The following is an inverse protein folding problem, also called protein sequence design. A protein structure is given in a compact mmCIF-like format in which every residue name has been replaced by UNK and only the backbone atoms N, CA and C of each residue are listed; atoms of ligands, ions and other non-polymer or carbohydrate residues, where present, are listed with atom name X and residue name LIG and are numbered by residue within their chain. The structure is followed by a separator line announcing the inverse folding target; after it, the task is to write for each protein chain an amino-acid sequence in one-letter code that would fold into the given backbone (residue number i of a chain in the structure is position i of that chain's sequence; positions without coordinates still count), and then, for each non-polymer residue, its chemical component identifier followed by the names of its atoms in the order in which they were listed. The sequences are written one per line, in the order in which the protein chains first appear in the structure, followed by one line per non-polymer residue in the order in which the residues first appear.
data_IF_215559667116
#
_entry.id   IF_215559667116
#
_cell.length_a   1.000
_cell.length_b   1.000
_cell.length_c   1.000
_cell.angle_alpha   90.00
_cell.angle_beta   90.00
_cell.angle_gamma   90.00
#
_symmetry.space_group_name_H-M   'P 1'
#
loop_
_entity.id
_entity.type
_entity.pdbx_description
1 polymer ?
#
# COMPACT_ATOMS: atom_id res chain seq x y z
N UNK A 1 -28.02 0.29 4.05
CA UNK A 1 -26.73 0.90 4.38
C UNK A 1 -26.78 2.37 5.50
N UNK A 2 -25.66 2.49 6.26
CA UNK A 2 -25.79 3.58 6.76
C UNK A 2 -24.61 4.78 6.38
N UNK A 3 -24.74 5.97 6.01
CA UNK A 3 -24.24 7.11 5.99
C UNK A 3 -23.93 8.02 6.85
N UNK A 4 -24.80 7.98 7.76
CA UNK A 4 -24.26 8.80 9.18
C UNK A 4 -24.02 9.93 8.91
N UNK A 5 -25.83 10.66 8.26
CA UNK A 5 -26.12 11.99 7.85
C UNK A 5 -25.20 12.84 6.79
N UNK A 6 -24.41 11.76 6.10
CA UNK A 6 -23.53 12.49 4.70
C UNK A 6 -23.52 11.50 3.62
N UNK A 7 -23.89 11.73 2.29
CA UNK A 7 -23.87 10.84 1.38
C UNK A 7 -22.71 10.20 0.74
N UNK A 8 -22.19 8.75 1.06
CA UNK A 8 -21.09 8.44 1.01
C UNK A 8 -20.14 8.55 -0.49
N UNK A 9 -18.90 8.95 -0.13
CA UNK A 9 -18.04 9.43 -0.85
C UNK A 9 -16.49 8.88 -0.56
N UNK A 10 -15.27 8.46 -1.02
CA UNK A 10 -14.25 8.66 -0.61
C UNK A 10 -13.56 9.92 -0.75
N UNK A 11 -12.81 10.16 0.00
CA UNK A 11 -12.57 11.81 0.51
C UNK A 11 -10.69 11.44 0.15
N UNK A 12 -10.99 13.17 -0.44
CA UNK A 12 -9.18 13.71 -0.28
C UNK A 12 -8.25 13.27 -0.14
N UNK A 13 -8.68 13.04 1.47
CA UNK A 13 -7.53 12.50 2.43
C UNK A 13 -7.34 11.24 2.57
N UNK A 14 -8.61 10.30 2.20
CA UNK A 14 -8.58 9.02 1.79
C UNK A 14 -7.43 8.84 0.48
N UNK A 15 -7.73 9.28 -0.27
CA UNK A 15 -6.34 9.55 -1.33
C UNK A 15 -5.22 9.23 -1.12
N UNK A 16 -4.96 10.77 -0.10
CA UNK A 16 -3.94 10.77 0.30
C UNK A 16 -2.89 10.05 1.04
N UNK A 17 -3.47 9.26 1.91
CA UNK A 17 -2.89 8.20 2.83
C UNK A 17 -2.47 6.92 2.70
N UNK A 18 -3.09 7.18 1.20
CA UNK A 18 -3.35 5.41 0.40
C UNK A 18 -2.02 5.97 -0.44
N UNK A 19 -1.10 6.97 -0.55
CA UNK A 19 0.00 7.02 -1.27
C UNK A 19 1.31 6.22 -0.52
N UNK A 20 1.29 4.78 -1.03
CA UNK A 20 2.10 4.17 -0.53
C UNK A 20 2.79 3.57 -1.31
N UNK A 21 3.31 4.51 -2.12
CA UNK A 21 4.67 3.26 -3.44
C UNK A 21 5.61 3.17 -2.96
N UNK A 22 6.22 3.52 -1.42
CA UNK A 22 7.63 3.40 -0.95
C UNK A 22 7.58 1.40 -0.68
N UNK A 23 5.74 1.07 -0.82
CA UNK A 23 5.76 -0.45 -0.58
C UNK A 23 6.63 -1.32 -2.29
N UNK A 24 6.87 -0.98 -2.85
CA UNK A 24 6.90 -1.13 -4.35
C UNK A 24 8.57 -1.32 -4.41
N UNK A 25 9.20 -2.72 -4.54
CA UNK A 25 10.85 -2.66 -5.19
C UNK A 25 11.31 -2.18 -6.09
N UNK A 26 11.99 -1.81 -6.48
CA UNK A 26 12.62 -1.24 -7.73
C UNK A 26 13.55 -2.89 -8.42
N UNK A 27 14.02 -3.81 -7.69
CA UNK A 27 13.95 -5.11 -8.10
C UNK A 27 13.47 -6.10 -8.35
N UNK A 28 13.39 -7.16 -8.62
CA UNK A 28 13.02 -8.84 -8.82
C UNK A 28 13.66 -9.80 -9.02
N UNK A 29 13.57 -10.20 -8.17
CA UNK A 29 14.34 -12.04 -8.72
C UNK A 29 13.03 -13.33 -8.75
N UNK A 30 12.22 -13.25 -9.84
CA UNK A 30 11.45 -14.24 -10.29
C UNK A 30 12.16 -15.90 -10.14
N UNK A 31 11.35 -16.63 -9.23
CA UNK A 31 11.83 -17.92 -8.78
C UNK A 31 10.52 -18.97 -9.40
N UNK A 32 10.90 -19.86 -9.65
CA UNK A 32 10.64 -21.15 -9.95
C UNK A 32 9.45 -21.61 -8.66
N UNK A 33 8.15 -22.13 -9.06
CA UNK A 33 7.38 -22.43 -7.47
C UNK A 33 7.99 -23.79 -7.28
N UNK A 34 8.36 -24.73 -7.92
CA UNK A 34 8.55 -25.94 -7.90
C UNK A 34 9.92 -26.05 -7.14
N UNK A 35 10.46 -25.84 -7.18
CA UNK A 35 11.55 -25.81 -6.57
C UNK A 35 12.72 -24.21 -5.77
N UNK A 36 12.18 -23.49 -5.96
CA UNK A 36 12.54 -21.94 -5.59
C UNK A 36 13.90 -21.79 -6.65
N UNK A 37 14.02 -21.86 -7.27
CA UNK A 37 15.25 -21.60 -8.02
C UNK A 37 15.24 -20.30 -8.65
N UNK A 38 16.31 -19.52 -9.07
CA UNK A 38 15.75 -18.40 -9.60
C UNK A 38 16.09 -18.54 -11.04
N UNK A 39 15.10 -17.70 -11.72
CA UNK A 39 14.84 -17.85 -12.95
C UNK A 39 15.27 -16.46 -13.66
N UNK A 40 14.86 -15.57 -13.84
CA UNK A 40 14.60 -14.31 -14.09
C UNK A 40 14.64 -12.97 -13.29
N UNK A 41 15.54 -11.92 -13.47
CA UNK A 41 16.12 -10.98 -12.94
C UNK A 41 15.26 -9.64 -13.46
N UNK A 42 14.65 -8.73 -12.74
CA UNK A 42 13.59 -7.66 -13.82
C UNK A 42 13.58 -6.84 -12.68
N UNK A 43 13.84 -5.37 -13.23
CA UNK A 43 13.62 -4.19 -12.46
C UNK A 43 12.18 -3.78 -12.86
N UNK A 44 11.75 -2.73 -11.50
CA UNK A 44 10.53 -2.49 -11.67
C UNK A 44 9.79 -1.89 -13.04
N UNK A 45 10.75 -1.44 -14.10
CA UNK A 45 10.47 -0.63 -15.46
C UNK A 45 10.01 -2.06 -15.91
N UNK A 46 10.49 -2.80 -16.39
CA UNK A 46 10.58 -4.44 -17.02
C UNK A 46 9.22 -5.16 -16.93
N UNK A 47 8.86 -5.12 -15.60
CA UNK A 47 7.22 -5.92 -14.74
C UNK A 47 6.30 -4.55 -15.24
N UNK A 48 6.69 -3.43 -15.49
CA UNK A 48 5.87 -2.43 -15.50
C UNK A 48 5.13 -1.82 -16.43
N UNK A 49 3.90 -1.01 -16.91
CA UNK A 49 2.93 -0.73 -17.87
C UNK A 49 3.12 -1.50 -19.44
N UNK A 50 3.15 -0.89 -20.45
CA UNK A 50 3.51 -2.31 -21.74
C UNK A 50 4.54 -3.40 -21.22
N UNK A 51 5.85 -3.31 -21.15
CA UNK A 51 6.41 -4.13 -20.93
C UNK A 51 6.18 -5.30 -19.86
N UNK A 52 5.12 -5.33 -19.22
CA UNK A 52 5.18 -6.17 -17.98
C UNK A 52 4.42 -7.38 -19.28
N UNK A 53 3.90 -7.75 -20.32
CA UNK A 53 3.68 -8.75 -21.03
C UNK A 53 4.99 -9.54 -21.69
N UNK A 54 5.90 -8.57 -21.75
CA UNK A 54 7.17 -9.28 -22.16
C UNK A 54 7.90 -10.23 -20.93
N UNK A 55 7.43 -9.67 -19.87
CA UNK A 55 7.95 -10.69 -18.33
C UNK A 55 6.82 -11.46 -18.60
N UNK A 56 5.83 -11.46 -18.23
CA UNK A 56 4.43 -12.77 -18.72
C UNK A 56 4.73 -13.58 -19.71
N UNK A 57 5.35 -13.22 -20.57
CA UNK A 57 5.77 -14.30 -21.37
C UNK A 57 7.18 -15.59 -21.25
N UNK A 58 7.77 -15.24 -20.22
CA UNK A 58 9.41 -15.90 -19.65
C UNK A 58 8.57 -16.20 -18.02
N UNK A 59 7.66 -15.79 -18.01
CA UNK A 59 7.53 -15.95 -16.19
C UNK A 59 5.70 -16.76 -16.10
N UNK A 60 5.66 -17.71 -15.73
CA UNK A 60 4.01 -18.27 -15.17
C UNK A 60 3.62 -17.45 -14.34
N UNK A 61 2.19 -17.19 -14.13
CA UNK A 61 1.75 -16.85 -13.03
C UNK A 61 1.67 -17.68 -11.46
N UNK A 62 2.07 -18.84 -11.84
CA UNK A 62 2.26 -19.38 -10.67
C UNK A 62 4.10 -18.95 -10.12
N UNK A 63 4.96 -18.84 -10.85
CA UNK A 63 6.04 -18.72 -10.33
C UNK A 63 6.04 -16.91 -9.98
N UNK A 64 5.42 -16.29 -10.78
CA UNK A 64 4.98 -14.85 -10.09
C UNK A 64 4.28 -14.73 -8.58
N UNK A 65 3.01 -15.29 -8.62
CA UNK A 65 2.55 -15.37 -7.01
C UNK A 65 3.72 -16.06 -6.15
N UNK A 66 4.82 -16.65 -6.40
CA UNK A 66 5.84 -17.31 -5.36
C UNK A 66 6.31 -16.84 -5.18
N UNK A 67 6.96 -15.52 -6.39
CA UNK A 67 8.22 -14.81 -6.07
C UNK A 67 7.74 -13.74 -5.03
N UNK A 68 6.22 -13.39 -5.48
CA UNK A 68 6.06 -12.18 -4.30
C UNK A 68 5.01 -12.56 -3.43
N UNK A 69 5.22 -14.13 -2.90
CA UNK A 69 4.76 -14.49 -1.79
C UNK A 69 6.01 -15.02 -0.78
N UNK A 70 6.83 -14.91 -1.47
CA UNK A 70 8.67 -15.45 -1.20
C UNK A 70 9.12 -14.14 -0.55
N UNK A 71 8.85 -12.90 -0.70
CA UNK A 71 9.43 -11.49 -0.79
C UNK A 71 9.13 -10.78 0.04
N UNK A 72 9.96 -10.08 0.52
CA UNK A 72 9.12 -8.72 0.97
C UNK A 72 8.99 -7.53 0.47
N UNK A 73 8.08 -6.72 0.78
CA UNK A 73 7.48 -5.93 0.46
C UNK A 73 8.96 -4.17 0.82
N UNK A 74 8.77 -3.38 0.36
CA UNK A 74 9.30 -1.99 0.93
C UNK A 74 8.39 -1.34 1.79
N UNK A 75 9.59 -0.92 3.18
CA UNK A 75 8.76 -0.34 4.10
C UNK A 75 7.88 1.36 3.60
N UNK A 76 6.82 1.70 4.04
CA UNK A 76 6.58 2.61 4.54
C UNK A 76 7.34 3.92 5.00
N UNK A 77 8.25 4.13 4.61
CA UNK A 77 9.61 5.26 5.35
C UNK A 77 10.12 6.39 3.99
N UNK A 78 10.15 7.36 4.58
CA UNK A 78 11.61 8.46 4.26
C UNK A 78 12.46 7.48 3.01
N UNK A 79 13.02 8.12 2.60
CA UNK A 79 14.44 7.99 1.25
C UNK A 79 14.20 6.17 1.61
N UNK A 80 12.92 5.64 1.53
CA UNK A 80 12.41 4.24 0.64
C UNK A 80 11.57 4.72 -0.57
N UNK A 81 11.53 5.27 -1.30
CA UNK A 81 10.61 5.78 -2.86
C UNK A 81 11.25 5.27 -3.73
N UNK A 82 10.38 4.56 -4.88
CA UNK A 82 10.83 4.23 -5.81
C UNK A 82 11.79 4.79 -6.84
N UNK A 83 13.22 4.36 -7.48
CA UNK A 83 13.17 5.02 -8.27
C UNK A 83 12.80 5.08 -9.58
N UNK A 84 12.36 4.16 -9.79
CA UNK A 84 11.72 4.02 -11.38
C UNK A 84 10.69 5.12 -11.36
N UNK A 85 9.84 5.08 -10.26
CA UNK A 85 8.68 6.13 -10.49
C UNK A 85 9.12 7.57 -10.25
N UNK A 86 10.28 8.15 -9.76
CA UNK A 86 10.73 9.54 -9.79
C UNK A 86 11.21 9.22 -11.16
N UNK A 87 11.22 8.66 -12.10
CA UNK A 87 11.40 8.79 -13.65
C UNK A 87 10.33 8.43 -14.06
N UNK A 88 9.06 8.32 -13.84
CA UNK A 88 8.09 7.48 -14.64
C UNK A 88 7.96 8.25 -16.00
N UNK A 89 8.17 7.31 -16.81
CA UNK A 89 7.49 7.79 -18.19
C UNK A 89 6.10 7.11 -18.61
N UNK A 90 5.18 8.36 -18.39
CA UNK A 90 3.48 7.62 -18.81
C UNK A 90 3.50 7.26 -20.21
N UNK A 91 2.12 6.58 -19.80
CA UNK A 91 1.48 5.79 -21.52
C UNK A 91 1.54 7.12 -22.56
N UNK A 92 1.28 8.39 -22.29
CA UNK A 92 1.78 9.35 -23.25
C UNK A 92 2.84 9.68 -23.67
N UNK A 93 3.82 9.21 -23.42
CA UNK A 93 5.33 9.56 -23.29
C UNK A 93 6.16 10.55 -22.74
N UNK A 94 4.82 11.31 -22.02
CA UNK A 94 5.26 12.06 -21.21
C UNK A 94 6.32 11.77 -19.34
N UNK A 95 7.21 12.59 -19.19
CA UNK A 95 7.92 12.82 -17.81
C UNK A 95 7.07 12.51 -16.81
N UNK A 96 7.34 12.59 -15.99
CA UNK A 96 6.66 12.59 -14.58
C UNK A 96 7.40 12.45 -13.00
N UNK A 97 8.08 13.20 -12.41
CA UNK A 97 8.97 12.48 -10.91
C UNK A 97 7.85 12.18 -10.30
N UNK A 98 7.14 10.99 -10.01
CA UNK A 98 5.83 10.62 -8.68
C UNK A 98 5.73 11.03 -7.97
N UNK A 99 6.94 10.72 -6.85
CA UNK A 99 7.31 11.96 -5.51
C UNK A 99 7.07 13.74 -5.36
N UNK A 100 7.48 14.20 -6.80
CA UNK A 100 7.63 15.34 -6.56
C UNK A 100 5.92 15.26 -6.91
N UNK A 101 5.37 15.03 -7.86
CA UNK A 101 3.49 15.05 -7.84
C UNK A 101 3.01 14.50 -7.10
N UNK A 102 3.34 13.68 -6.23
CA UNK A 102 2.42 13.38 -4.66
C UNK A 102 2.71 14.72 -3.68
N UNK A 103 3.37 15.09 -3.84
CA UNK A 103 3.62 16.29 -3.00
C UNK A 103 2.88 17.58 -3.53
N UNK A 104 2.84 17.53 -4.67
CA UNK A 104 2.55 19.36 -5.16
C UNK A 104 0.48 18.42 -5.73
N UNK A 105 0.35 17.58 -5.70
CA UNK A 105 -1.22 16.96 -5.76
C UNK A 105 -1.92 17.16 -4.40
N UNK A 106 -1.06 16.99 -3.38
CA UNK A 106 -1.38 16.79 -2.03
C UNK A 106 -1.94 18.16 -1.53
N UNK A 107 -1.24 19.15 -2.18
CA UNK A 107 -0.97 20.77 -1.93
C UNK A 107 -2.43 21.34 -2.64
N UNK A 108 -2.22 20.92 -4.12
CA UNK A 108 -3.26 21.39 -5.15
C UNK A 108 -4.69 20.97 -4.48
N UNK A 109 -4.65 20.05 -3.70
CA UNK A 109 -6.40 19.15 -3.36
C UNK A 109 -7.05 20.16 -1.87
N UNK A 110 -5.44 20.86 -1.33
CA UNK A 110 -5.99 21.66 -0.55
C UNK A 110 -6.10 20.79 0.45
N UNK A 111 -5.56 19.46 0.32
CA UNK A 111 -4.99 18.53 1.50
C UNK A 111 -4.20 19.27 2.89
N UNK A 112 -5.14 19.30 4.64
CA UNK A 112 -4.05 20.33 4.90
C UNK A 112 -2.44 19.21 5.41
N UNK A 113 -1.29 19.99 5.67
CA UNK A 113 0.01 19.80 6.28
C UNK A 113 -0.15 19.04 7.04
N UNK A 114 1.07 18.56 7.98
CA UNK A 114 0.93 16.97 8.37
C UNK A 114 0.63 17.23 10.01
N UNK A 115 0.92 18.92 11.23
CA UNK A 115 0.66 19.22 11.81
C UNK A 115 -0.54 20.04 11.97
N UNK A 116 -1.34 20.50 10.92
CA UNK A 116 -2.92 20.88 10.87
C UNK A 116 -3.50 19.41 10.63
N UNK A 117 -3.22 18.59 10.00
CA UNK A 117 -4.21 17.36 9.38
C UNK A 117 -4.22 16.28 11.19
N UNK A 118 -3.37 16.23 11.93
CA UNK A 118 -3.16 15.88 12.83
C UNK A 118 -3.85 16.42 13.96
N UNK A 119 -4.26 18.33 14.11
CA UNK A 119 -4.97 18.45 14.95
C UNK A 119 -6.42 18.50 14.41
N UNK A 120 -6.97 18.16 13.36
CA UNK A 120 -8.12 17.99 12.83
C UNK A 120 -8.81 16.60 13.21
N UNK A 121 -7.61 15.53 13.33
CA UNK A 121 -8.12 14.19 14.04
C UNK A 121 -7.44 14.19 14.92
N UNK A 122 -7.60 14.70 16.16
CA UNK A 122 -7.46 15.17 17.37
C UNK A 122 -6.54 14.50 17.79
N UNK A 123 -5.31 14.39 17.47
CA UNK A 123 -3.96 13.79 17.58
C UNK A 123 -3.06 14.98 18.05
N UNK A 124 -2.17 14.70 18.78
CA UNK A 124 -1.72 15.82 19.50
C UNK A 124 -0.13 16.18 18.05
N UNK A 125 -0.55 17.50 17.01
CA UNK A 125 1.19 17.91 16.39
C UNK A 125 2.39 17.23 17.14
N UNK A 126 3.63 17.11 15.72
CA UNK A 126 4.87 16.92 16.62
C UNK A 126 5.03 18.52 17.17
N UNK A 127 5.81 18.27 18.04
CA UNK A 127 6.04 19.64 18.77
C UNK A 127 7.91 20.10 18.49
N UNK A 128 8.31 19.09 17.39
CA UNK A 128 10.03 19.24 16.73
C UNK A 128 10.22 17.76 15.84
N UNK A 129 11.01 18.28 15.48
CA UNK A 129 11.52 17.75 14.27
C UNK A 129 12.22 16.03 15.05
N UNK A 130 12.88 16.39 15.93
CA UNK A 130 13.35 15.10 16.63
C UNK A 130 12.20 14.06 17.13
N UNK A 131 11.31 14.79 17.69
CA UNK A 131 9.71 14.37 17.96
C UNK A 131 9.24 13.31 16.59
N UNK A 132 9.10 14.05 15.46
CA UNK A 132 8.97 13.16 14.07
C UNK A 132 9.30 12.73 13.81
N UNK A 133 10.83 12.71 13.72
CA UNK A 133 11.53 11.96 12.90
C UNK A 133 12.06 10.64 13.56
N UNK A 134 12.16 10.79 15.27
CA UNK A 134 13.03 9.81 15.43
C UNK A 134 14.10 9.27 15.37
N UNK A 135 15.44 9.91 14.80
CA UNK A 135 16.60 10.25 14.29
C UNK A 135 17.17 11.50 14.14
N UNK A 136 18.46 11.46 14.66
CA UNK A 136 18.78 13.33 14.65
C UNK A 136 19.02 13.37 12.65
N UNK A 137 19.06 12.58 12.24
CA UNK A 137 19.91 12.99 11.05
C UNK A 137 18.89 12.84 9.88
N UNK A 138 17.85 12.53 10.01
CA UNK A 138 16.56 12.68 9.61
C UNK A 138 15.77 13.79 10.33
N UNK A 139 15.82 14.08 11.21
CA UNK A 139 15.64 15.27 11.82
C UNK A 139 15.94 16.84 10.94
N UNK A 140 17.34 16.61 10.90
CA UNK A 140 17.80 17.38 10.58
C UNK A 140 17.94 18.07 8.95
N UNK A 141 17.14 16.94 8.03
CA UNK A 141 17.14 16.66 6.92
C UNK A 141 15.59 17.38 6.98
N UNK A 142 14.73 17.17 7.22
CA UNK A 142 13.34 17.38 7.21
C UNK A 142 13.49 19.71 7.70
N UNK A 143 13.83 19.66 8.42
CA UNK A 143 14.17 20.71 9.35
C UNK A 143 14.98 21.59 7.71
N UNK A 144 15.84 21.40 7.57
CA UNK A 144 16.18 22.01 6.47
C UNK A 144 15.52 22.46 5.04
N UNK A 145 14.78 20.94 4.44
CA UNK A 145 14.09 21.22 3.33
C UNK A 145 12.89 22.08 4.08
N UNK A 146 12.06 22.04 5.31
CA UNK A 146 11.37 23.01 5.63
C UNK A 146 11.58 24.79 6.40
N UNK A 147 12.64 24.90 6.41
CA UNK A 147 13.02 26.14 6.59
C UNK A 147 12.99 26.29 8.03
N UNK A 148 13.30 25.17 9.16
CA UNK A 148 13.16 25.15 10.50
C UNK A 148 11.68 25.40 11.20
N UNK A 149 10.44 25.36 10.13
CA UNK A 149 9.17 25.52 10.50
C UNK A 149 8.81 24.07 10.28
N UNK A 150 8.07 23.66 11.77
CA UNK A 150 7.39 22.29 11.59
C UNK A 150 5.86 22.19 11.22
N UNK A 151 5.54 23.42 11.43
CA UNK A 151 4.26 23.21 10.60
C UNK A 151 3.88 23.17 9.18
N UNK A 152 5.05 23.68 8.84
CA UNK A 152 5.13 23.49 7.00
C UNK A 152 5.46 21.94 6.22
N UNK A 153 5.80 21.03 7.07
CA UNK A 153 5.84 19.71 7.15
C UNK A 153 4.82 18.93 6.18
N UNK A 154 4.73 18.58 4.92
CA UNK A 154 3.66 18.37 4.11
C UNK A 154 3.08 16.88 4.82
N UNK A 155 2.38 16.40 4.68
CA UNK A 155 1.26 15.31 4.80
C UNK A 155 1.88 14.19 4.81
N UNK A 156 2.60 13.93 3.54
CA UNK A 156 2.98 12.21 2.94
C UNK A 156 4.48 12.54 3.58
N UNK A 157 5.57 13.45 4.05
CA UNK A 157 6.56 13.71 4.77
C UNK A 157 6.62 12.89 5.93
N UNK A 158 5.64 13.76 6.43
CA UNK A 158 5.13 13.81 8.19
C UNK A 158 4.89 12.34 8.57
N UNK A 159 3.71 11.37 7.43
CA UNK A 159 3.24 10.04 7.26
C UNK A 159 4.59 9.43 7.57
N UNK A 160 5.77 9.37 6.28
CA UNK A 160 6.71 8.30 6.39
C UNK A 160 7.58 8.51 7.65
N UNK A 161 7.88 10.15 7.66
CA UNK A 161 8.95 10.29 8.96
C UNK A 161 7.84 9.58 10.50
N UNK A 162 6.52 9.67 10.77
CA UNK A 162 6.35 9.36 11.96
C UNK A 162 6.59 7.94 12.58
N UNK A 163 6.72 8.11 13.64
CA UNK A 163 7.61 6.96 14.72
C UNK A 163 5.96 5.90 14.44
N UNK A 164 6.04 4.90 13.95
CA UNK A 164 4.81 3.39 14.24
C UNK A 164 4.43 3.10 15.28
N UNK A 165 3.52 2.78 15.72
CA UNK A 165 3.37 2.06 17.01
C UNK A 165 3.90 0.74 16.22
N UNK A 166 3.83 -0.25 17.05
CA UNK A 166 4.51 -1.38 16.86
C UNK A 166 3.76 -2.57 16.38
N UNK A 167 4.38 -2.79 15.42
CA UNK A 167 3.16 -4.06 14.11
C UNK A 167 2.80 -3.09 13.25
N UNK A 168 2.53 -1.89 13.27
CA UNK A 168 2.19 -1.02 12.44
C UNK A 168 2.86 -1.33 10.80
N UNK A 169 2.59 -1.18 9.65
CA UNK A 169 3.00 -0.99 8.63
C UNK A 169 3.61 0.78 8.21
N UNK A 170 2.28 1.06 8.50
CA UNK A 170 2.35 2.99 8.23
C UNK A 170 1.81 3.78 9.72
N UNK A 171 1.90 4.84 9.28
CA UNK A 171 1.54 5.84 10.72
C UNK A 171 0.04 6.30 11.22
N UNK A 172 0.35 6.61 12.41
CA UNK A 172 -1.23 6.55 13.19
C UNK A 172 -2.24 7.45 12.44
N UNK A 173 -1.07 8.87 12.09
CA UNK A 173 -2.60 9.76 11.17
C UNK A 173 -2.88 8.93 10.49
N UNK A 174 -2.10 8.04 9.26
CA UNK A 174 -3.11 7.23 8.20
C UNK A 174 -4.23 6.10 9.00
N UNK A 175 -3.71 5.57 9.80
CA UNK A 175 -5.00 4.76 10.65
C UNK A 175 -6.01 5.44 11.08
N UNK A 176 -6.05 6.46 10.94
CA UNK A 176 -7.17 7.71 12.24
C UNK A 176 -7.88 7.29 10.31
N UNK A 177 -7.46 7.73 9.07
CA UNK A 177 -8.54 8.03 7.98
C UNK A 177 -8.96 6.77 7.86
N UNK A 178 -7.98 5.59 8.14
CA UNK A 178 -8.64 4.45 7.67
C UNK A 178 -9.29 3.65 8.44
N UNK A 179 -9.63 4.11 9.73
CA UNK A 179 -10.76 3.55 10.10
C UNK A 179 -12.25 3.94 10.31
N UNK A 180 -12.12 5.14 9.96
CA UNK A 180 -13.01 5.53 9.13
C UNK A 180 -13.85 5.47 8.32
N UNK A 181 -12.88 5.53 7.00
CA UNK A 181 -13.35 5.15 6.14
C UNK A 181 -13.24 3.97 5.26
N UNK A 182 -12.60 2.66 6.18
CA UNK A 182 -12.82 1.32 6.15
C UNK A 182 -14.07 0.76 6.17
N UNK A 183 -14.73 1.38 7.98
CA UNK A 183 -16.01 0.91 8.16
C UNK A 183 -17.35 1.72 7.28
N UNK A 184 -16.84 2.79 6.78
CA UNK A 184 -17.60 3.52 5.64
C UNK A 184 -17.87 2.91 4.55
N UNK A 185 -16.75 1.90 4.09
CA UNK A 185 -17.01 1.00 2.60
C UNK A 185 -17.89 0.19 3.07
N UNK A 186 -18.00 -0.46 4.13
CA UNK A 186 -19.09 -1.51 3.96
C UNK A 186 -20.45 -0.87 4.60
N UNK A 187 -20.40 -0.12 5.85
CA UNK A 187 -21.82 0.38 6.32
C UNK A 187 -22.40 1.19 5.27
N UNK A 188 -22.13 1.75 4.20
CA UNK A 188 -22.59 2.31 3.74
C UNK A 188 -23.05 1.96 1.87
N UNK A 189 -22.52 0.56 1.89
CA UNK A 189 -22.49 -0.54 0.70
C UNK A 189 -24.19 -0.83 0.85
N UNK A 190 -24.94 -1.05 -0.03
CA UNK A 190 -26.43 -1.95 0.61
C UNK A 190 -26.04 -3.30 0.42
N UNK A 191 -25.19 -3.61 -0.43
CA UNK A 191 -24.87 -5.18 -0.99
C UNK A 191 -23.76 -5.50 0.00
N UNK A 192 -23.43 -4.83 1.19
CA UNK A 192 -22.67 -5.25 2.26
C UNK A 192 -23.31 -5.39 3.40
N UNK A 193 -24.38 -4.63 3.37
CA UNK A 193 -25.85 -4.57 4.58
C UNK A 193 -26.62 -5.06 4.38
N UNK A 194 -27.73 -4.14 3.98
CA UNK A 194 -29.33 -4.73 3.87
C UNK A 194 -29.26 -5.84 2.37
N UNK A 195 -28.46 -5.99 1.45
CA UNK A 195 -28.97 -6.79 0.26
C UNK A 195 -27.78 -8.47 0.59
N UNK A 196 -26.95 -8.27 1.59
CA UNK A 196 -25.78 -9.56 1.63
C UNK A 196 -26.57 -10.65 2.42
N UNK A 197 -27.18 -11.05 1.67
CA UNK A 197 -28.57 -11.93 1.63
C UNK A 197 -28.35 -13.04 1.09
N UNK A 198 -28.97 -14.33 1.43
CA UNK A 198 -28.73 -15.60 0.31
C UNK A 198 -30.08 -15.01 -0.58
N UNK A 199 -30.78 -14.28 -0.76
CA UNK A 199 -31.91 -14.17 -1.80
C UNK A 199 -31.62 -13.36 -3.01
N UNK A 200 -30.26 -12.65 -2.52
CA UNK A 200 -29.48 -11.84 -3.25
C UNK A 200 -27.89 -12.41 -3.90
N UNK A 201 -27.55 -13.00 -3.06
CA UNK A 201 -26.44 -14.05 -3.56
C UNK A 201 -26.54 -15.30 -3.83
N UNK A 202 -27.83 -15.85 -3.55
CA UNK A 202 -28.14 -17.06 -3.59
C UNK A 202 -27.37 -18.27 -2.12
N UNK A 203 -27.84 -18.84 -1.63
CA UNK A 203 -26.97 -19.44 -0.36
C UNK A 203 -25.44 -20.05 -0.96
N UNK A 204 -25.46 -20.54 -2.34
CA UNK A 204 -24.27 -20.97 -2.44
C UNK A 204 -23.42 -19.87 -3.05
N UNK A 205 -24.02 -18.63 -3.43
CA UNK A 205 -22.75 -17.34 -3.31
C UNK A 205 -22.60 -17.05 -2.13
N UNK A 206 -23.32 -17.08 -0.97
CA UNK A 206 -23.07 -16.86 0.51
C UNK A 206 -22.23 -18.14 0.62
N UNK A 207 -21.84 -18.54 0.87
CA UNK A 207 -21.16 -19.76 1.13
C UNK A 207 -19.74 -19.80 0.41
N UNK A 208 -19.59 -19.44 -0.64
CA UNK A 208 -18.48 -19.01 -1.24
C UNK A 208 -18.08 -17.50 -0.89
N UNK A 209 -18.38 -16.79 -0.30
CA UNK A 209 -18.23 -15.90 0.02
C UNK A 209 -17.27 -16.17 1.79
N UNK A 210 -18.08 -16.70 2.28
CA UNK A 210 -17.80 -16.99 3.86
C UNK A 210 -16.12 -17.91 3.61
N UNK A 211 -16.68 -19.14 2.74
CA UNK A 211 -15.41 -19.87 2.51
C UNK A 211 -14.13 -19.95 1.80
N UNK A 212 -13.87 -18.64 1.79
CA UNK A 212 -12.93 -18.29 0.83
C UNK A 212 -11.87 -17.00 1.42
N UNK A 213 -10.69 -17.76 1.55
CA UNK A 213 -9.34 -16.37 1.64
C UNK A 213 -8.28 -16.42 0.31
N UNK A 214 -7.76 -15.38 0.59
CA UNK A 214 -6.39 -15.26 -0.56
C UNK A 214 -6.06 -16.41 -0.71
N UNK A 215 -5.91 -17.55 0.27
CA UNK A 215 -4.93 -18.71 0.04
C UNK A 215 -5.43 -19.81 -0.67
N UNK A 216 -6.88 -19.60 -0.54
CA UNK A 216 -8.26 -20.77 -1.13
C UNK A 216 -8.00 -19.96 -2.39
N UNK A 217 -8.44 -18.90 -2.99
CA UNK A 217 -8.40 -18.46 -4.17
C UNK A 217 -7.56 -19.18 -4.64
N UNK A 218 -5.86 -18.78 -4.35
CA UNK A 218 -4.47 -19.30 -5.10
C UNK A 218 -4.56 -20.52 -5.04
N UNK A 219 -4.90 -21.19 -4.55
CA UNK A 219 -5.44 -23.12 -4.30
C UNK A 219 -6.28 -23.19 -5.67
N UNK A 220 -7.06 -22.68 -5.89
CA UNK A 220 -8.29 -22.81 -6.54
C UNK A 220 -7.56 -22.60 -8.01
N UNK A 221 -7.00 -21.87 -8.22
CA UNK A 221 -6.59 -21.43 -9.70
C UNK A 221 -5.07 -21.46 -9.66
N UNK A 222 -4.51 -21.73 -8.76
CA UNK A 222 -3.29 -22.34 -8.83
C UNK A 222 -2.82 -23.55 -8.56
N UNK A 223 -3.18 -24.88 -8.29
CA UNK A 223 -2.86 -25.88 -7.77
C UNK A 223 -1.33 -26.10 -7.23
N UNK A 224 -0.60 -25.47 -8.19
CA UNK A 224 0.81 -25.98 -8.02
C UNK A 224 1.59 -25.37 -6.54
N UNK A 225 0.78 -23.89 -6.21
CA UNK A 225 1.49 -23.40 -4.97
C UNK A 225 1.23 -23.76 -3.86
N UNK A 226 0.36 -25.10 -3.69
CA UNK A 226 0.04 -26.09 -2.44
C UNK A 226 0.97 -26.24 -1.50
N UNK A 227 2.32 -26.49 -2.22
CA UNK A 227 3.85 -27.02 -1.26
C UNK A 227 3.96 -25.66 -0.93
N UNK A 228 4.65 -24.56 -1.76
CA UNK A 228 4.57 -23.02 -0.77
C UNK A 228 3.80 -22.71 -0.45
N UNK A 229 2.19 -22.95 -0.22
CA UNK A 229 1.29 -21.91 1.10
C UNK A 229 1.29 -23.41 2.19
N UNK A 230 1.81 -24.60 2.38
CA UNK A 230 1.67 -24.95 3.38
C UNK A 230 1.63 -24.48 4.84
N UNK A 231 1.05 -24.47 5.61
CA UNK A 231 0.90 -23.69 6.66
C UNK A 231 1.11 -23.07 6.93
N UNK A 232 0.24 -21.90 5.58
CA UNK A 232 -0.20 -20.24 5.40
C UNK A 232 -1.41 -20.09 5.55
N UNK A 233 -1.14 -19.45 6.78
CA UNK A 233 -2.65 -19.19 7.34
C UNK A 233 -3.50 -17.64 6.46
N UNK A 234 -2.33 -17.58 6.46
CA UNK A 234 -2.24 -15.97 5.76
C UNK A 234 -1.32 -15.78 4.27
N UNK A 235 -2.06 -15.80 3.57
CA UNK A 235 -1.44 -15.66 2.08
C UNK A 235 -0.29 -13.79 1.98
N UNK A 236 -1.04 -12.98 2.46
CA UNK A 236 0.11 -11.85 2.96
C UNK A 236 1.05 -11.71 3.47
N UNK A 237 1.61 -12.79 4.51
CA UNK A 237 2.52 -12.75 5.33
C UNK A 237 3.51 -13.28 4.44
N UNK A 238 4.89 -13.56 4.73
CA UNK A 238 5.94 -13.91 4.00
C UNK A 238 5.25 -15.50 3.97
N UNK A 239 5.91 -16.42 2.93
CA UNK A 239 5.58 -17.98 3.00
C UNK A 239 6.57 -18.16 3.10
N UNK A 240 7.06 -19.46 3.76
CA UNK A 240 8.08 -20.31 3.71
C UNK A 240 8.66 -20.21 2.69
N UNK A 241 10.64 -19.63 2.94
CA UNK A 241 11.63 -19.76 2.15
C UNK A 241 11.65 -18.41 1.38
N UNK A 242 10.62 -17.67 2.18
CA UNK A 242 11.04 -16.13 2.20
C UNK A 242 12.82 -15.87 2.49
N UNK A 243 13.26 -15.29 1.92
CA UNK A 243 14.79 -14.34 1.11
C UNK A 243 14.46 -13.26 2.46
N UNK A 244 15.75 -12.93 2.84
CA UNK A 244 15.55 -11.60 3.61
C UNK A 244 16.87 -10.86 2.81
#
# INVERSE_FOLDING_TARGET
ADHFGVPYCLTEEFTIVYRMHPLIPDEYSFRSADDGRPMLDRTLREISGPHSEETLQQVSMADAFYTFGTSYPGAIILNNFPRFLQHFERPDGNFMDLAATDIMRTRELGVPRYNQFRKLLHLPPASSFEELAGDPALAEKIRRVYNNDIDRVDLIVGMFAEKRPQGFAFSETAFRIFILMASRRLNSDRFLTEDFTPEVYTQAGMDWIRDNTMSTVLLRHYPHLRSALRGVDNAFTPWPNTIV
#
